data_IF_428415568655
#
_entry.id   IF_428415568655
#
_cell.length_a   1.000
_cell.length_b   1.000
_cell.length_c   1.000
_cell.angle_alpha   90.00
_cell.angle_beta   90.00
_cell.angle_gamma   90.00
#
_symmetry.space_group_name_H-M   'P 1'
#
loop_
_entity.id
_entity.type
_entity.pdbx_description
1 polymer ?
#
# COMPACT_ATOMS: atom_id res chain seq x y z
N UNK A 1 -27.88 -19.98 4.50
CA UNK A 1 -27.51 -18.70 3.73
C UNK A 1 -26.65 -17.95 3.65
N UNK A 2 -25.67 -18.03 3.32
CA UNK A 2 -24.30 -16.94 2.91
C UNK A 2 -25.29 -16.12 2.38
N UNK A 3 -25.13 -14.54 2.66
CA UNK A 3 -25.66 -13.43 2.12
C UNK A 3 -24.51 -13.09 1.02
N UNK A 4 -25.28 -12.62 -0.09
CA UNK A 4 -25.01 -12.28 -1.49
C UNK A 4 -23.82 -10.59 -1.22
N UNK A 5 -24.27 -10.14 0.02
CA UNK A 5 -24.06 -9.36 0.06
C UNK A 5 -22.65 -9.18 0.78
N UNK A 6 -21.88 -9.92 1.08
CA UNK A 6 -20.70 -10.38 1.67
C UNK A 6 -19.70 -9.36 0.75
N UNK A 7 -18.75 -8.27 1.50
CA UNK A 7 -17.48 -8.18 1.19
C UNK A 7 -16.12 -8.58 1.44
N UNK A 8 -15.61 -9.12 0.63
CA UNK A 8 -14.23 -10.24 0.65
C UNK A 8 -12.92 -9.16 0.41
N UNK A 9 -12.47 -9.55 1.66
CA UNK A 9 -11.12 -8.70 2.22
C UNK A 9 -9.87 -9.73 1.38
N UNK A 10 -9.08 -9.22 0.61
CA UNK A 10 -7.95 -10.44 -0.41
C UNK A 10 -6.74 -9.83 0.53
N UNK A 11 -6.61 -10.24 1.22
CA UNK A 11 -5.12 -10.02 1.97
C UNK A 11 -3.68 -11.18 1.97
N UNK A 12 -4.42 -12.65 1.57
CA UNK A 12 -3.42 -13.38 1.65
C UNK A 12 -3.35 -13.48 0.02
N UNK A 13 -2.00 -12.35 -0.28
CA UNK A 13 -1.85 -12.17 -1.99
C UNK A 13 -3.16 -11.62 -2.51
N UNK A 14 -3.44 -11.33 -3.79
CA UNK A 14 -4.54 -11.29 -4.82
C UNK A 14 -5.58 -12.24 -5.27
N UNK A 15 -4.96 -14.05 -5.05
CA UNK A 15 -5.38 -14.65 -5.77
C UNK A 15 -7.52 -15.01 -5.35
N UNK A 16 -7.31 -14.60 -3.85
CA UNK A 16 -8.81 -15.06 -3.33
C UNK A 16 -9.51 -13.54 -3.66
N UNK A 17 -9.20 -12.25 -4.03
CA UNK A 17 -9.88 -11.68 -4.60
C UNK A 17 -10.29 -11.74 -5.84
N UNK A 18 -9.47 -11.94 -6.84
CA UNK A 18 -9.60 -11.99 -8.47
C UNK A 18 -10.64 -12.93 -8.37
N UNK A 19 -10.69 -14.68 -7.51
CA UNK A 19 -11.70 -15.37 -7.43
C UNK A 19 -13.20 -15.63 -6.94
N UNK A 20 -13.35 -13.92 -6.15
CA UNK A 20 -14.27 -13.76 -5.32
C UNK A 20 -15.04 -12.22 -6.65
N UNK A 21 -14.29 -11.69 -6.91
CA UNK A 21 -14.80 -10.78 -7.93
C UNK A 21 -15.07 -11.34 -9.36
N UNK A 22 -14.38 -13.01 -9.86
CA UNK A 22 -14.88 -13.66 -10.66
C UNK A 22 -16.51 -13.68 -10.46
N UNK A 23 -16.64 -14.55 -9.48
CA UNK A 23 -18.12 -15.17 -8.57
C UNK A 23 -18.82 -13.99 -8.23
N UNK A 24 -18.36 -12.64 -8.39
CA UNK A 24 -19.81 -11.21 -8.53
C UNK A 24 -19.44 -10.80 -7.47
N UNK A 25 -18.58 -10.97 -6.21
CA UNK A 25 -18.43 -10.74 -4.52
C UNK A 25 -17.98 -9.11 -4.47
N UNK A 26 -18.31 -8.77 -4.12
CA UNK A 26 -17.98 -7.30 -4.21
C UNK A 26 -15.95 -7.98 -3.21
N UNK A 27 -15.19 -7.21 -3.60
CA UNK A 27 -13.91 -7.02 -2.81
C UNK A 27 -13.45 -6.06 -2.81
N UNK A 28 -12.51 -5.60 -1.36
CA UNK A 28 -11.21 -4.83 -1.33
C UNK A 28 -9.58 -5.93 -0.77
N UNK A 29 -9.20 -5.01 -2.07
CA UNK A 29 -7.88 -5.63 -2.06
C UNK A 29 -6.92 -5.06 -1.25
N UNK A 30 -6.28 -5.87 -0.07
CA UNK A 30 -5.44 -5.91 0.40
C UNK A 30 -3.86 -6.24 0.95
N UNK A 31 -4.05 -6.91 -0.30
CA UNK A 31 -2.69 -8.57 -0.45
C UNK A 31 -1.19 -7.72 0.53
N UNK A 32 -1.26 -8.56 1.45
CA UNK A 32 0.06 -8.61 2.28
C UNK A 32 1.28 -8.20 1.19
N UNK A 33 1.31 -8.69 0.36
CA UNK A 33 2.74 -7.85 -0.57
C UNK A 33 2.86 -7.05 -1.28
N UNK A 34 1.78 -6.03 -1.08
CA UNK A 34 1.87 -4.72 -1.37
C UNK A 34 1.42 -3.52 -0.68
N UNK A 35 0.26 -4.33 0.52
CA UNK A 35 -0.43 -3.16 1.22
C UNK A 35 -0.35 -3.43 2.57
N UNK A 36 0.58 -4.40 3.22
CA UNK A 36 0.91 -4.64 4.34
C UNK A 36 1.91 -3.07 4.86
N UNK A 37 1.67 -2.59 5.11
CA UNK A 37 2.26 -1.22 5.50
C UNK A 37 3.14 -1.07 7.51
N UNK A 38 3.16 -2.25 7.82
CA UNK A 38 3.68 -2.75 8.88
C UNK A 38 5.19 -3.96 8.59
N UNK A 39 5.30 -3.97 6.91
CA UNK A 39 6.39 -4.74 6.45
C UNK A 39 7.54 -3.27 6.80
N UNK A 40 8.65 -4.03 6.34
CA UNK A 40 9.92 -2.67 6.25
C UNK A 40 9.95 -2.19 4.38
N UNK A 41 10.53 -0.91 4.54
CA UNK A 41 10.60 -0.43 3.72
C UNK A 41 11.96 -0.16 2.87
N UNK A 42 12.53 -0.70 3.19
CA UNK A 42 14.29 -0.68 2.97
C UNK A 42 14.74 -2.46 3.16
N UNK A 43 15.75 -2.54 2.43
CA UNK A 43 16.44 -3.91 2.61
C UNK A 43 17.46 -3.59 3.62
N UNK A 44 17.96 -2.76 4.21
CA UNK A 44 18.91 -2.42 5.67
C UNK A 44 17.91 -1.82 6.57
N UNK A 45 17.00 -2.82 6.94
CA UNK A 45 15.89 -2.06 8.04
C UNK A 45 17.35 -1.88 9.30
N UNK A 46 18.18 -3.11 9.62
CA UNK A 46 18.26 -3.10 11.25
C UNK A 46 19.41 -1.32 11.09
N UNK A 47 19.63 -0.84 10.43
CA UNK A 47 19.61 0.54 10.23
C UNK A 47 19.38 2.03 9.77
N UNK A 48 18.19 1.95 9.10
CA UNK A 48 16.95 2.27 8.78
C UNK A 48 15.73 2.66 8.93
N UNK A 49 15.29 1.62 9.85
CA UNK A 49 13.84 1.01 10.66
C UNK A 49 14.03 1.06 11.78
N UNK A 50 12.92 1.16 12.79
CA UNK A 50 12.28 1.01 13.93
C UNK A 50 12.37 -0.65 13.84
N UNK A 51 12.39 -1.20 15.03
CA UNK A 51 12.07 -2.59 15.10
C UNK A 51 10.83 -3.04 14.44
N UNK A 52 10.29 -3.92 13.79
CA UNK A 52 9.41 -4.75 13.11
C UNK A 52 9.02 -6.13 12.56
N UNK A 53 7.77 -6.67 12.06
CA UNK A 53 7.80 -7.50 12.00
C UNK A 53 8.40 -8.83 10.67
N UNK A 54 9.06 -7.46 10.26
CA UNK A 54 9.96 -8.21 9.29
C UNK A 54 8.73 -8.09 7.54
N UNK A 55 9.08 -8.94 6.77
CA UNK A 55 9.14 -8.59 5.19
C UNK A 55 9.66 -7.40 5.06
N UNK A 56 8.95 -7.14 3.19
CA UNK A 56 9.84 -6.39 2.55
C UNK A 56 8.51 -5.54 1.54
N UNK A 57 8.19 -4.13 1.76
CA UNK A 57 7.30 -3.55 1.13
C UNK A 57 7.68 -2.19 0.66
N UNK A 58 8.86 -2.13 -0.13
CA UNK A 58 8.95 -0.48 -0.55
C UNK A 58 7.93 0.52 -1.23
N UNK A 59 7.87 1.31 -1.49
CA UNK A 59 7.43 2.14 -2.12
C UNK A 59 6.71 2.02 -3.67
N UNK A 60 7.68 1.42 -4.50
CA UNK A 60 8.21 1.10 -5.43
C UNK A 60 6.95 -0.54 -6.27
N UNK A 61 7.26 -0.73 -4.51
CA UNK A 61 6.18 -2.22 -4.51
C UNK A 61 4.56 -1.67 -4.51
N UNK A 62 4.18 -0.88 -3.56
CA UNK A 62 3.09 -0.32 -3.13
C UNK A 62 2.65 0.13 -4.57
N UNK A 63 3.35 1.08 -5.33
CA UNK A 63 2.90 1.66 -6.39
C UNK A 63 2.55 0.59 -7.60
N UNK A 64 3.15 -0.65 -7.69
CA UNK A 64 3.08 -1.75 -8.63
C UNK A 64 1.85 -2.02 -8.74
N UNK A 65 1.48 -2.44 -7.68
CA UNK A 65 0.10 -3.06 -7.47
C UNK A 65 -0.76 -2.62 -8.05
N UNK A 66 -1.57 -3.75 -9.13
CA UNK A 66 -2.83 -3.47 -9.93
C UNK A 66 -3.88 -4.52 -9.16
N UNK A 67 -4.76 -3.49 -8.70
CA UNK A 67 -6.01 -4.30 -8.14
C UNK A 67 -6.81 -5.05 -9.16
N UNK A 68 -6.67 -4.59 -10.64
CA UNK A 68 -7.76 -4.94 -11.47
C UNK A 68 -6.80 -5.99 -12.55
N UNK A 69 -5.75 -6.32 -11.88
CA UNK A 69 -4.81 -7.91 -12.49
C UNK A 69 -5.90 -9.24 -12.62
N UNK A 70 -5.62 -9.59 -13.80
CA UNK A 70 -6.84 -10.72 -14.43
C UNK A 70 -8.36 -10.42 -14.29
N UNK A 71 -8.51 -9.38 -14.31
CA UNK A 71 -10.00 -9.36 -14.41
C UNK A 71 -10.24 -8.46 -15.42
N UNK A 72 -11.72 -9.27 -16.14
CA UNK A 72 -11.91 -8.31 -17.77
C UNK A 72 -13.09 -7.14 -16.70
N UNK A 73 -13.20 -6.10 -17.65
CA UNK A 73 -13.84 -5.24 -17.26
C UNK A 73 -15.25 -5.18 -16.32
N UNK A 74 -16.02 -6.01 -16.71
CA UNK A 74 -17.19 -6.29 -15.88
C UNK A 74 -16.84 -7.07 -14.28
N UNK A 75 -15.81 -7.71 -14.39
CA UNK A 75 -15.46 -8.01 -12.85
C UNK A 75 -14.81 -7.26 -12.31
N UNK A 76 -14.22 -6.03 -13.36
CA UNK A 76 -13.00 -4.86 -12.18
C UNK A 76 -14.79 -3.90 -11.10
N UNK A 77 -15.83 -3.86 -12.16
CA UNK A 77 -16.58 -3.71 -11.10
C UNK A 77 -17.21 -3.44 -9.87
N UNK A 78 -16.94 -5.31 -9.72
CA UNK A 78 -16.81 -5.98 -8.03
C UNK A 78 -15.55 -5.10 -7.10
N UNK A 79 -14.29 -4.44 -7.65
CA UNK A 79 -13.54 -4.08 -6.65
C UNK A 79 -14.10 -2.65 -6.01
N UNK A 80 -14.08 -2.79 -5.13
CA UNK A 80 -14.65 -1.50 -4.69
C UNK A 80 -13.39 -0.75 -4.17
N UNK A 81 -12.36 -1.13 -4.38
CA UNK A 81 -10.83 0.05 -3.98
C UNK A 81 -9.79 -1.57 -3.05
N UNK A 82 -8.55 -0.59 -2.46
CA UNK A 82 -7.56 -1.12 -2.43
C UNK A 82 -7.76 -0.58 -0.81
N UNK A 83 -6.78 -1.57 0.51
CA UNK A 83 -6.81 -0.69 1.72
C UNK A 83 -5.25 -0.92 1.98
N UNK A 84 -4.97 -0.57 2.74
CA UNK A 84 -3.10 -0.22 3.19
C UNK A 84 -3.42 -0.86 5.02
N UNK A 85 -2.91 -1.70 5.23
CA UNK A 85 -2.82 -2.11 6.86
C UNK A 85 -1.51 -2.17 7.40
N UNK A 86 -1.64 -1.62 8.46
CA UNK A 86 -0.88 -1.54 9.54
C UNK A 86 -1.18 -1.83 11.04
N UNK A 87 -0.30 -3.30 11.23
CA UNK A 87 0.01 -3.93 11.90
C UNK A 87 0.22 -2.96 13.45
N UNK A 88 -0.12 -3.45 14.56
CA UNK A 88 0.63 -2.40 15.57
C UNK A 88 1.70 -3.45 16.98
N UNK A 89 2.28 -4.97 16.53
CA UNK A 89 2.26 -5.79 17.10
C UNK A 89 3.29 -4.97 17.65
N UNK A 90 4.69 -4.26 16.79
CA UNK A 90 5.67 -3.82 17.09
C UNK A 90 6.01 -2.32 17.17
N UNK A 91 4.21 -1.73 16.58
CA UNK A 91 4.26 0.05 16.27
C UNK A 91 4.20 0.56 17.31
N UNK A 92 5.24 0.76 18.62
CA UNK A 92 4.90 1.72 19.80
C UNK A 92 4.44 2.87 20.16
N UNK A 93 4.35 3.63 18.79
CA UNK A 93 3.94 5.03 18.91
C UNK A 93 3.37 5.45 17.47
N UNK A 94 2.50 6.23 17.75
CA UNK A 94 1.55 7.35 16.58
C UNK A 94 2.77 7.64 15.56
N UNK A 95 4.49 8.67 15.98
CA UNK A 95 5.63 8.67 15.27
C UNK A 95 5.55 7.29 14.23
N UNK A 96 5.94 6.40 15.22
CA UNK A 96 6.23 4.89 13.97
C UNK A 96 5.39 4.76 13.18
N UNK A 97 3.94 4.52 13.33
CA UNK A 97 3.11 4.59 12.95
C UNK A 97 3.00 5.25 11.15
N UNK A 98 3.49 6.81 11.95
CA UNK A 98 3.13 7.33 10.92
C UNK A 98 4.70 7.54 9.39
N UNK A 99 5.86 6.86 10.00
CA UNK A 99 7.12 6.84 9.63
C UNK A 99 6.70 4.99 9.00
N UNK A 100 6.21 4.02 9.22
CA UNK A 100 5.95 2.94 8.03
C UNK A 100 4.51 3.59 7.14
N UNK A 101 3.34 4.21 7.49
CA UNK A 101 2.92 4.84 6.72
C UNK A 101 3.20 5.39 5.40
N UNK A 102 4.19 6.39 5.73
CA UNK A 102 4.72 7.54 4.52
C UNK A 102 5.92 7.33 4.30
N UNK A 103 6.25 7.28 3.01
CA UNK A 103 4.79 7.92 1.89
C UNK A 103 4.37 6.59 1.12
N UNK A 104 4.45 5.60 1.38
CA UNK A 104 3.82 4.21 1.01
C UNK A 104 1.81 4.54 0.49
N UNK A 105 1.37 5.64 1.41
CA UNK A 105 -0.25 5.67 1.70
C UNK A 105 -0.14 6.36 0.58
N UNK A 106 1.02 7.72 0.06
CA UNK A 106 0.42 8.12 -0.69
C UNK A 106 0.47 7.45 -2.07
N UNK A 107 1.18 6.53 -2.43
CA UNK A 107 1.77 5.40 -3.50
C UNK A 107 0.31 4.41 -3.32
N UNK A 108 -0.23 4.21 -2.42
CA UNK A 108 -1.62 3.40 -2.37
C UNK A 108 -2.84 4.14 -3.11
N UNK A 109 -2.88 5.47 -2.40
CA UNK A 109 -4.20 6.13 -2.57
C UNK A 109 -3.60 6.49 -4.34
N UNK A 110 -2.44 7.08 -5.24
CA UNK A 110 -2.51 6.60 -6.21
C UNK A 110 -2.65 5.27 -7.07
N UNK A 111 -2.60 4.57 -6.47
CA UNK A 111 -3.00 3.19 -7.10
C UNK A 111 -4.61 2.78 -6.92
N UNK A 112 -4.71 3.47 -6.43
CA UNK A 112 -6.67 3.39 -5.80
C UNK A 112 -7.64 4.49 -6.63
N UNK A 113 -7.00 5.85 -7.00
CA UNK A 113 -7.59 6.56 -7.70
C UNK A 113 -6.76 7.15 -9.09
N UNK A 114 -6.26 6.31 -9.47
CA UNK A 114 -5.64 6.89 -10.96
C UNK A 114 -4.49 5.24 -11.34
N UNK A 115 -5.35 4.13 -11.14
CA UNK A 115 -4.59 2.41 -11.23
C UNK A 115 -4.00 2.69 -12.75
N UNK A 116 -5.35 3.34 -14.25
CA UNK A 116 -5.28 3.41 -15.56
C UNK A 116 -3.85 4.74 -15.92
N UNK A 117 -3.40 5.44 -14.93
CA UNK A 117 -2.33 6.57 -14.82
C UNK A 117 -1.49 7.03 -14.55
N UNK A 118 -0.88 5.43 -13.65
CA UNK A 118 0.23 5.90 -13.17
C UNK A 118 1.64 6.20 -13.73
N UNK A 119 2.23 6.49 -13.00
CA UNK A 119 3.55 7.37 -13.84
C UNK A 119 4.74 6.91 -12.89
N UNK A 120 5.52 5.98 -12.48
CA UNK A 120 6.62 6.01 -11.10
C UNK A 120 7.45 7.32 -10.66
N UNK A 121 8.08 7.70 -12.14
CA UNK A 121 8.79 8.77 -12.02
C UNK A 121 7.87 10.98 -12.02
N UNK A 122 6.61 10.14 -12.37
CA UNK A 122 5.95 11.33 -12.09
C UNK A 122 5.61 11.40 -10.83
N UNK A 123 5.36 10.11 -10.21
CA UNK A 123 4.87 10.12 -9.21
C UNK A 123 6.27 10.51 -8.30
N UNK A 124 7.21 9.96 -8.01
CA UNK A 124 8.10 10.54 -7.40
C UNK A 124 8.61 11.56 -7.68
N UNK A 125 8.51 12.90 -8.57
CA UNK A 125 8.57 13.87 -9.18
C UNK A 125 7.74 14.87 -7.90
N UNK A 126 6.40 14.53 -7.70
CA UNK A 126 5.66 15.24 -6.83
C UNK A 126 5.68 15.08 -5.62
N UNK A 127 6.62 13.77 -5.25
CA UNK A 127 6.58 13.65 -3.82
C UNK A 127 7.56 14.39 -3.07
N UNK A 128 8.48 15.15 -3.97
CA UNK A 128 9.16 16.06 -3.28
C UNK A 128 8.12 17.25 -2.90
N UNK A 129 6.93 17.68 -3.34
CA UNK A 129 6.24 18.98 -2.49
C UNK A 129 5.97 17.88 -1.65
N UNK A 130 5.18 16.52 -1.79
CA UNK A 130 4.61 15.91 -0.35
C UNK A 130 6.04 16.11 0.85
N UNK A 131 7.20 16.00 0.61
CA UNK A 131 7.75 15.97 1.68
C UNK A 131 8.13 17.56 2.23
N UNK A 132 7.97 18.23 1.37
CA UNK A 132 7.64 19.56 2.31
C UNK A 132 6.57 19.89 3.21
N UNK A 133 5.11 19.46 2.49
CA UNK A 133 4.09 19.52 3.51
C UNK A 133 4.37 19.05 4.69
N UNK A 134 5.27 17.16 4.39
CA UNK A 134 5.61 16.32 5.86
C UNK A 134 6.05 17.27 6.82
N UNK A 135 7.46 18.03 6.27
CA UNK A 135 8.19 18.95 6.96
C UNK A 135 7.48 19.98 7.74
N UNK A 136 6.47 20.58 7.30
CA UNK A 136 5.50 21.45 7.65
C UNK A 136 4.49 21.16 8.54
N UNK A 137 3.65 19.86 8.35
CA UNK A 137 3.13 19.35 9.46
C UNK A 137 3.71 18.65 10.78
N UNK A 138 5.12 18.05 10.61
CA UNK A 138 5.73 17.49 11.41
C UNK A 138 5.33 16.31 11.46
N UNK A 139 4.95 15.75 10.34
CA UNK A 139 4.92 14.54 10.18
C UNK A 139 6.55 13.51 9.86
N UNK A 140 6.20 12.32 10.11
CA UNK A 140 7.50 11.40 10.46
C UNK A 140 7.36 10.67 9.21
N UNK A 141 8.31 10.39 8.48
CA UNK A 141 8.04 9.59 7.18
C UNK A 141 9.43 9.07 7.24
N UNK A 142 9.89 7.77 6.21
CA UNK A 142 10.84 7.34 5.77
C UNK A 142 11.38 8.46 4.64
N UNK A 143 12.40 9.11 5.19
CA UNK A 143 12.93 10.15 4.35
C UNK A 143 14.24 9.18 3.52
N UNK A 144 15.02 8.13 3.63
CA UNK A 144 15.33 7.80 3.06
C UNK A 144 15.03 7.42 1.49
N UNK A 145 13.57 7.11 1.32
CA UNK A 145 12.87 7.30 -0.04
C UNK A 145 13.48 8.64 -0.58
N UNK A 146 13.58 9.81 -0.43
CA UNK A 146 13.47 11.00 -1.08
C UNK A 146 15.39 10.82 -1.17
N UNK A 147 16.03 10.03 -0.59
CA UNK A 147 17.57 10.54 -0.66
C UNK A 147 18.23 9.19 -1.84
N UNK A 148 17.20 8.03 -2.21
CA UNK A 148 17.65 7.25 -3.03
C UNK A 148 18.34 6.36 -2.16
N UNK A 149 18.73 5.95 -0.94
CA UNK A 149 19.33 5.46 -0.06
C UNK A 149 18.19 4.20 0.31
N UNK A 150 17.26 4.07 0.33
CA UNK A 150 16.59 3.15 0.93
C UNK A 150 15.45 2.26 -0.28
N UNK A 151 16.01 1.75 -1.29
CA UNK A 151 16.00 1.11 -2.54
C UNK A 151 16.64 0.19 -3.25
#
# INVERSE_FOLDING_TARGET
>A
QMCIRDRIMSWRGADGGVAAAKAGNQVIMTPNTHCYLDYFQTQEPERLEPLGIGGYVPVRKVYSFDPYDRLSSAEQSCIQGVQGNIWTEYIASFAHAQHMALPRLAALAEVGWACDRRDFGDFTRRMTVFRKLYDKCGYRYASYFFDGTGE
#
